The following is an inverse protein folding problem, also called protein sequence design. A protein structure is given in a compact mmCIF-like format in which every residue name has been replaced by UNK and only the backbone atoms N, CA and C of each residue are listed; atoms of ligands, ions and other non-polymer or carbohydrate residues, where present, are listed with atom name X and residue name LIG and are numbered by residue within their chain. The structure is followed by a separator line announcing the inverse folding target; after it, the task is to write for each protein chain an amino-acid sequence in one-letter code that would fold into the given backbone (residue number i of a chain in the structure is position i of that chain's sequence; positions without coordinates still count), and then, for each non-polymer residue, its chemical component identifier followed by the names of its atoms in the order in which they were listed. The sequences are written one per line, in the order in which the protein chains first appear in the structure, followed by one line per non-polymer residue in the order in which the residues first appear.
data_IF_490904204580
#
_entry.id   IF_490904204580
#
_cell.length_a   1.000
_cell.length_b   1.000
_cell.length_c   1.000
_cell.angle_alpha   90.00
_cell.angle_beta   90.00
_cell.angle_gamma   90.00
#
_symmetry.space_group_name_H-M   'P 1'
#
loop_
_entity.id
_entity.type
_entity.pdbx_description
1 polymer ?
#
# COMPACT_ATOMS: atom_id res chain seq x y z
N UNK A 1 -90.90 129.45 -29.85
CA UNK A 1 -91.26 128.94 -28.74
C UNK A 1 -92.64 127.86 -30.13
N UNK A 2 -93.35 128.38 -30.52
CA UNK A 2 -94.39 127.52 -31.37
C UNK A 2 -93.89 126.58 -32.60
N UNK A 3 -92.29 126.98 -33.01
CA UNK A 3 -91.87 126.50 -33.89
C UNK A 3 -91.25 124.55 -33.34
N UNK A 4 -90.84 125.08 -32.48
CA UNK A 4 -90.33 124.01 -30.97
C UNK A 4 -90.88 122.68 -31.07
N UNK A 5 -92.36 123.13 -30.50
CA UNK A 5 -93.84 122.72 -30.23
C UNK A 5 -94.56 122.00 -30.97
N UNK A 6 -94.47 122.43 -32.66
CA UNK A 6 -94.82 122.09 -33.83
C UNK A 6 -93.71 120.52 -34.29
N UNK A 7 -92.66 120.70 -34.09
CA UNK A 7 -91.42 119.79 -34.45
C UNK A 7 -91.49 118.71 -33.61
N UNK A 8 -91.90 119.38 -32.33
CA UNK A 8 -91.72 118.52 -30.80
C UNK A 8 -93.28 117.11 -31.37
N UNK A 9 -94.48 117.73 -31.82
CA UNK A 9 -95.58 117.61 -32.03
C UNK A 9 -95.46 116.30 -32.97
N UNK A 10 -94.51 116.63 -33.97
CA UNK A 10 -95.06 116.16 -35.38
C UNK A 10 -93.63 114.50 -35.34
N UNK A 11 -92.52 114.73 -34.50
CA UNK A 11 -91.14 114.05 -33.96
C UNK A 11 -91.97 112.74 -32.86
N UNK A 12 -93.08 113.31 -32.12
CA UNK A 12 -94.04 112.02 -31.03
C UNK A 12 -94.32 111.12 -31.45
N UNK A 13 -94.89 110.78 -32.62
CA UNK A 13 -94.86 109.88 -33.19
C UNK A 13 -94.45 109.38 -34.39
N UNK A 14 -93.25 109.96 -34.87
CA UNK A 14 -92.23 109.28 -35.42
C UNK A 14 -91.90 107.85 -35.16
N UNK A 15 -91.69 106.52 -36.22
CA UNK A 15 -91.27 105.18 -35.15
C UNK A 15 -89.96 105.18 -34.80
N UNK A 16 -88.75 106.24 -35.16
CA UNK A 16 -87.81 106.42 -34.72
C UNK A 16 -87.89 106.70 -33.34
N UNK A 17 -88.28 107.67 -33.08
CA UNK A 17 -88.77 107.96 -31.48
C UNK A 17 -89.59 107.30 -30.67
N UNK A 18 -90.57 106.39 -31.42
CA UNK A 18 -91.70 105.46 -30.56
C UNK A 18 -90.28 104.13 -29.93
N UNK A 19 -89.30 104.14 -30.63
CA UNK A 19 -87.71 102.80 -30.45
C UNK A 19 -87.34 103.23 -28.77
N UNK A 20 -87.63 104.51 -28.43
CA UNK A 20 -86.69 104.82 -26.69
C UNK A 20 -88.52 104.35 -26.02
N UNK A 21 -88.40 102.92 -25.42
CA UNK A 21 -89.81 102.69 -24.81
C UNK A 21 -89.53 102.68 -23.56
N UNK A 22 -88.35 104.26 -23.25
CA UNK A 22 -88.19 104.51 -21.97
C UNK A 22 -88.82 105.82 -22.16
N UNK A 23 -89.38 106.44 -23.19
CA UNK A 23 -89.75 107.50 -22.63
C UNK A 23 -91.89 107.50 -22.77
N UNK A 24 -92.24 107.58 -21.18
CA UNK A 24 -93.33 107.73 -20.80
C UNK A 24 -94.15 108.72 -21.86
N UNK A 25 -95.35 108.23 -22.17
CA UNK A 25 -96.50 109.46 -22.56
C UNK A 25 -96.48 110.60 -21.08
N UNK A 26 -96.10 109.93 -19.92
CA UNK A 26 -96.36 110.99 -19.10
C UNK A 26 -94.82 112.02 -19.03
N UNK A 27 -93.71 111.68 -19.44
CA UNK A 27 -92.20 112.22 -19.68
C UNK A 27 -92.68 113.49 -20.60
N UNK A 28 -93.12 112.21 -21.91
CA UNK A 28 -93.36 113.80 -23.20
C UNK A 28 -94.55 114.39 -22.76
N UNK A 29 -95.66 114.39 -22.58
CA UNK A 29 -97.02 115.51 -21.37
C UNK A 29 -96.29 116.18 -20.87
N UNK A 30 -95.52 116.27 -19.66
CA UNK A 30 -95.16 117.12 -19.04
C UNK A 30 -93.66 118.32 -19.84
N UNK A 31 -92.87 117.52 -21.08
CA UNK A 31 -92.31 118.17 -21.67
C UNK A 31 -92.99 119.22 -22.76
N UNK A 32 -94.18 118.82 -23.65
CA UNK A 32 -95.28 119.74 -24.24
C UNK A 32 -96.16 120.57 -23.04
N UNK A 33 -96.44 120.55 -21.92
CA UNK A 33 -97.32 121.11 -20.69
C UNK A 33 -96.43 122.30 -20.35
N UNK A 34 -95.08 122.24 -20.42
CA UNK A 34 -94.40 123.32 -20.29
C UNK A 34 -93.54 124.20 -21.10
N UNK A 35 -93.47 123.78 -22.30
CA UNK A 35 -92.78 124.46 -23.55
C UNK A 35 -93.27 125.97 -23.48
N UNK A 36 -94.58 126.18 -23.28
CA UNK A 36 -95.11 127.80 -23.57
C UNK A 36 -95.00 128.43 -22.46
N UNK A 37 -94.34 127.81 -21.47
CA UNK A 37 -94.39 129.16 -20.31
C UNK A 37 -92.92 129.78 -20.41
N UNK A 38 -92.58 130.28 -20.98
CA UNK A 38 -91.11 131.51 -21.09
C UNK A 38 -90.14 130.63 -20.59
N UNK A 39 -89.20 130.84 -19.64
CA UNK A 39 -87.76 130.85 -19.50
C UNK A 39 -88.18 129.21 -18.41
N UNK A 40 -88.87 130.02 -17.40
CA UNK A 40 -88.97 128.71 -16.57
C UNK A 40 -89.34 127.02 -17.44
N UNK A 41 -90.58 127.80 -18.20
CA UNK A 41 -90.92 126.20 -18.83
C UNK A 41 -90.20 125.46 -20.02
N UNK A 42 -88.92 126.50 -20.07
CA UNK A 42 -87.78 125.89 -20.90
C UNK A 42 -87.12 125.16 -19.96
N UNK A 43 -86.87 125.79 -18.85
CA UNK A 43 -86.35 125.02 -17.72
C UNK A 43 -86.83 123.73 -17.38
N UNK A 44 -87.96 123.76 -17.00
CA UNK A 44 -88.58 122.21 -16.92
C UNK A 44 -88.47 121.35 -17.84
N UNK A 45 -88.55 121.92 -19.18
CA UNK A 45 -88.41 120.94 -20.25
C UNK A 45 -86.86 120.56 -20.51
N UNK A 46 -85.92 120.86 -20.15
CA UNK A 46 -84.56 120.82 -20.12
C UNK A 46 -84.35 119.66 -19.26
N UNK A 47 -84.75 119.80 -17.69
CA UNK A 47 -84.76 118.43 -16.64
C UNK A 47 -85.49 117.61 -17.01
N UNK A 48 -86.47 117.63 -17.89
CA UNK A 48 -87.24 116.32 -18.23
C UNK A 48 -86.27 115.68 -19.63
N UNK A 49 -85.62 115.95 -19.99
CA UNK A 49 -85.03 115.78 -20.69
C UNK A 49 -83.58 115.11 -20.51
N UNK A 50 -83.04 115.94 -19.98
CA UNK A 50 -81.98 115.48 -18.73
C UNK A 50 -82.11 113.89 -17.93
N UNK A 51 -83.30 114.07 -17.40
CA UNK A 51 -83.69 112.76 -16.35
C UNK A 51 -84.04 111.31 -17.41
N UNK A 52 -84.92 112.00 -18.95
CA UNK A 52 -85.11 110.80 -19.68
C UNK A 52 -84.10 110.23 -20.38
N UNK A 53 -82.95 111.24 -20.35
CA UNK A 53 -81.61 110.44 -21.05
C UNK A 53 -80.68 110.00 -19.97
N UNK A 54 -81.07 110.20 -18.86
CA UNK A 54 -80.03 109.86 -17.84
C UNK A 54 -80.81 108.28 -17.11
N UNK A 55 -81.92 108.41 -17.71
CA UNK A 55 -82.47 107.10 -17.21
C UNK A 55 -82.53 105.40 -18.26
N UNK A 56 -82.09 106.00 -19.86
CA UNK A 56 -82.14 105.66 -20.61
C UNK A 56 -80.59 105.38 -20.86
N UNK A 57 -79.98 105.51 -20.21
CA UNK A 57 -78.12 105.51 -19.90
C UNK A 57 -78.25 104.68 -19.03
N UNK A 58 -78.52 104.91 -18.14
CA UNK A 58 -78.80 103.65 -16.90
C UNK A 58 -79.14 102.10 -16.91
N UNK A 59 -80.46 102.41 -18.05
CA UNK A 59 -80.86 101.04 -17.88
C UNK A 59 -80.16 100.53 -19.37
N UNK A 60 -79.69 101.30 -20.35
CA UNK A 60 -78.97 100.53 -21.56
C UNK A 60 -77.37 100.07 -21.02
N UNK A 61 -76.84 100.81 -19.69
CA UNK A 61 -75.74 100.34 -18.95
C UNK A 61 -76.00 98.78 -18.29
N UNK A 62 -77.05 98.85 -17.65
CA UNK A 62 -77.66 97.75 -17.19
C UNK A 62 -77.74 96.41 -18.30
N UNK A 63 -78.24 96.63 -18.95
CA UNK A 63 -78.53 96.00 -20.09
C UNK A 63 -77.18 95.35 -20.68
N UNK A 64 -76.17 96.60 -21.20
CA UNK A 64 -74.96 96.02 -21.37
C UNK A 64 -74.10 95.25 -20.35
N UNK A 65 -74.54 95.70 -19.02
CA UNK A 65 -73.68 95.41 -18.11
C UNK A 65 -74.18 93.87 -17.59
N UNK A 66 -75.44 93.10 -18.17
CA UNK A 66 -75.96 91.77 -18.06
C UNK A 66 -75.18 90.92 -19.17
N UNK A 67 -75.33 91.14 -20.09
CA UNK A 67 -74.14 90.81 -20.97
C UNK A 67 -73.13 90.30 -20.86
N UNK A 68 -72.37 91.58 -20.57
CA UNK A 68 -70.93 91.36 -19.90
C UNK A 68 -70.77 90.50 -19.14
N UNK A 69 -71.14 90.55 -18.11
CA UNK A 69 -71.20 89.49 -17.03
C UNK A 69 -71.74 87.97 -17.56
N UNK A 70 -72.68 87.86 -18.27
CA UNK A 70 -72.61 86.34 -18.49
C UNK A 70 -71.71 85.86 -19.66
N UNK A 71 -71.18 86.77 -20.62
CA UNK A 71 -69.99 86.74 -21.23
C UNK A 71 -68.59 86.09 -20.29
N UNK A 72 -68.26 87.07 -19.51
CA UNK A 72 -67.74 86.57 -18.42
C UNK A 72 -67.24 85.32 -17.90
N UNK A 73 -68.56 85.08 -17.15
CA UNK A 73 -69.05 84.12 -16.86
C UNK A 73 -68.94 82.21 -18.13
N UNK A 74 -69.16 82.82 -19.29
CA UNK A 74 -69.50 81.72 -20.08
C UNK A 74 -67.78 81.27 -20.42
N UNK A 75 -66.70 82.26 -20.71
CA UNK A 75 -65.24 82.35 -20.77
C UNK A 75 -65.04 81.61 -19.58
N UNK A 76 -64.67 81.61 -18.37
CA UNK A 76 -64.21 81.90 -17.00
C UNK A 76 -65.11 80.71 -16.25
N UNK A 77 -66.03 80.74 -16.33
CA UNK A 77 -66.73 79.47 -15.51
C UNK A 77 -67.24 78.29 -16.10
N UNK A 78 -67.51 78.56 -17.57
CA UNK A 78 -68.03 77.30 -18.63
C UNK A 78 -66.86 76.54 -18.63
N UNK A 79 -65.95 77.64 -19.80
CA UNK A 79 -64.89 77.26 -21.08
C UNK A 79 -63.60 76.84 -20.16
N UNK A 80 -63.08 77.87 -19.36
CA UNK A 80 -61.74 78.10 -18.66
C UNK A 80 -61.76 76.68 -17.68
N UNK A 81 -62.93 77.06 -16.65
CA UNK A 81 -62.57 75.90 -15.36
C UNK A 81 -62.68 74.54 -15.81
N UNK A 82 -63.95 74.52 -16.58
CA UNK A 82 -64.75 73.29 -16.91
C UNK A 82 -63.73 72.18 -17.66
N UNK A 83 -62.63 72.55 -18.59
CA UNK A 83 -61.50 72.01 -19.35
C UNK A 83 -60.55 71.20 -18.35
N UNK A 84 -60.52 71.63 -17.50
CA UNK A 84 -59.41 71.11 -16.49
C UNK A 84 -60.14 69.98 -15.98
N UNK A 85 -61.23 70.14 -15.68
CA UNK A 85 -61.83 68.75 -15.03
C UNK A 85 -62.03 67.48 -15.89
N UNK A 86 -61.31 67.77 -17.16
CA UNK A 86 -61.15 66.58 -17.89
C UNK A 86 -60.24 65.16 -18.13
N UNK A 87 -60.11 64.40 -17.45
CA UNK A 87 -58.87 63.51 -16.61
C UNK A 87 -58.57 62.66 -17.40
N UNK A 88 -57.36 62.65 -18.29
CA UNK A 88 -56.99 61.53 -19.17
C UNK A 88 -56.95 60.29 -18.32
N UNK A 89 -56.96 59.85 -17.25
CA UNK A 89 -56.50 59.12 -15.77
C UNK A 89 -58.27 58.40 -15.82
N UNK A 90 -59.06 59.03 -15.78
CA UNK A 90 -60.25 58.19 -15.32
C UNK A 90 -60.45 57.64 -17.25
N UNK A 91 -61.40 56.17 -16.84
CA UNK A 91 -62.39 55.84 -18.01
C UNK A 91 -62.87 56.59 -19.29
N UNK A 92 -63.48 56.24 -20.48
CA UNK A 92 -63.55 56.86 -21.02
C UNK A 92 -64.91 57.38 -20.85
N UNK A 93 -65.98 56.42 -20.39
CA UNK A 93 -67.16 56.59 -19.98
C UNK A 93 -67.57 57.94 -19.06
N UNK A 94 -66.44 57.86 -18.31
CA UNK A 94 -66.66 58.88 -16.96
C UNK A 94 -66.05 60.47 -17.66
N UNK A 95 -64.99 60.55 -18.77
CA UNK A 95 -64.43 61.50 -19.33
C UNK A 95 -65.60 61.74 -20.23
N UNK A 96 -66.50 60.95 -20.89
CA UNK A 96 -67.48 61.40 -22.16
C UNK A 96 -68.82 62.13 -20.87
N UNK A 97 -69.07 61.45 -19.71
CA UNK A 97 -69.87 62.15 -18.96
C UNK A 97 -69.56 63.50 -18.48
N UNK A 98 -68.00 63.57 -18.18
CA UNK A 98 -68.02 65.01 -17.37
C UNK A 98 -67.89 65.79 -18.57
N UNK A 99 -67.84 65.82 -20.44
CA UNK A 99 -67.80 66.41 -21.51
C UNK A 99 -69.09 66.83 -21.56
N UNK A 100 -70.24 65.57 -21.65
CA UNK A 100 -71.72 65.93 -21.48
C UNK A 100 -72.47 67.38 -20.15
N UNK A 101 -71.76 67.10 -19.24
CA UNK A 101 -72.24 67.94 -18.56
C UNK A 101 -71.34 69.23 -18.49
N UNK A 102 -70.41 69.29 -19.01
CA UNK A 102 -69.63 70.46 -19.27
C UNK A 102 -70.18 71.12 -20.48
N UNK A 103 -70.41 70.54 -21.44
CA UNK A 103 -70.60 71.21 -22.95
C UNK A 103 -72.68 71.80 -22.82
N UNK A 104 -73.25 71.24 -22.05
CA UNK A 104 -74.89 71.44 -21.55
C UNK A 104 -74.57 72.60 -20.70
N UNK A 105 -73.43 72.74 -20.16
CA UNK A 105 -73.65 74.02 -19.21
C UNK A 105 -73.36 75.10 -20.22
N UNK A 106 -72.08 75.02 -21.16
CA UNK A 106 -72.05 76.28 -22.19
C UNK A 106 -73.29 75.72 -22.99
N UNK A 107 -74.10 74.93 -23.21
CA UNK A 107 -75.14 75.90 -24.06
C UNK A 107 -76.48 76.36 -23.13
N UNK A 108 -76.65 76.06 -22.13
CA UNK A 108 -77.47 76.78 -21.36
C UNK A 108 -77.23 78.26 -21.14
N UNK A 109 -75.67 78.40 -20.73
CA UNK A 109 -75.24 80.05 -20.56
C UNK A 109 -75.25 80.63 -21.97
N UNK A 110 -75.59 80.01 -23.29
CA UNK A 110 -75.16 80.41 -24.30
C UNK A 110 -76.76 81.31 -24.74
N UNK A 111 -77.60 80.33 -24.78
CA UNK A 111 -79.28 80.60 -24.67
C UNK A 111 -79.76 81.62 -23.56
N UNK A 112 -78.78 81.89 -22.18
CA UNK A 112 -79.08 82.59 -21.40
C UNK A 112 -78.78 84.15 -22.10
N UNK A 113 -77.51 84.06 -22.98
CA UNK A 113 -77.12 85.26 -23.37
C UNK A 113 -77.59 85.96 -24.64
N UNK A 114 -78.30 84.71 -25.31
CA UNK A 114 -79.05 85.12 -26.41
C UNK A 114 -80.93 85.60 -26.03
N UNK A 115 -80.95 85.55 -24.90
CA UNK A 115 -82.37 86.10 -24.67
C UNK A 115 -81.67 87.52 -23.68
N UNK A 116 -80.85 87.37 -23.33
CA UNK A 116 -80.30 88.99 -22.74
C UNK A 116 -79.90 89.75 -23.97
N UNK A 117 -79.58 89.48 -25.03
CA UNK A 117 -79.18 90.15 -26.55
C UNK A 117 -80.39 91.14 -26.72
N UNK A 118 -81.34 89.85 -26.64
CA UNK A 118 -83.05 90.23 -27.45
C UNK A 118 -83.22 91.31 -27.02
N UNK A 119 -82.95 91.91 -25.59
CA UNK A 119 -83.16 92.82 -24.82
C UNK A 119 -82.87 94.34 -24.81
N UNK A 120 -81.56 94.27 -25.93
CA UNK A 120 -80.71 95.46 -26.51
C UNK A 120 -81.19 96.14 -27.46
N UNK A 121 -80.72 97.30 -27.45
CA UNK A 121 -81.34 98.55 -28.61
C UNK A 121 -80.97 97.24 -30.19
N UNK A 122 -81.95 97.62 -31.39
CA UNK A 122 -81.51 96.92 -32.31
C UNK A 122 -80.27 96.81 -33.00
N UNK A 123 -79.64 98.40 -32.92
CA UNK A 123 -78.10 98.30 -33.58
C UNK A 123 -77.23 97.33 -32.80
N UNK A 124 -77.27 97.60 -31.32
CA UNK A 124 -76.51 96.63 -30.48
C UNK A 124 -76.97 95.00 -30.56
N UNK A 125 -78.18 94.58 -30.65
CA UNK A 125 -78.52 93.28 -30.88
C UNK A 125 -78.11 92.60 -32.18
N UNK A 126 -78.92 93.38 -33.35
CA UNK A 126 -78.08 92.72 -34.51
C UNK A 126 -76.65 92.66 -34.57
N UNK A 127 -75.97 93.45 -33.82
CA UNK A 127 -73.99 92.84 -33.81
C UNK A 127 -73.70 91.40 -33.32
N UNK A 128 -74.41 91.87 -32.09
CA UNK A 128 -74.25 90.69 -31.00
C UNK A 128 -74.58 89.12 -31.53
N UNK A 129 -76.16 89.50 -31.59
CA UNK A 129 -76.80 88.01 -32.19
C UNK A 129 -75.70 87.56 -33.45
N UNK A 130 -75.38 88.31 -34.39
CA UNK A 130 -74.60 87.68 -35.36
C UNK A 130 -73.02 86.67 -35.00
N UNK A 131 -72.76 87.31 -33.89
CA UNK A 131 -71.60 86.71 -33.05
C UNK A 131 -71.77 85.67 -32.60
N UNK A 132 -72.87 85.55 -31.67
CA UNK A 132 -73.23 84.73 -30.96
C UNK A 132 -74.27 83.82 -31.59
N UNK A 133 -74.70 83.79 -32.70
CA UNK A 133 -74.95 82.33 -34.02
C UNK A 133 -73.95 81.18 -34.37
N UNK A 134 -72.71 82.52 -34.44
CA UNK A 134 -71.48 81.20 -34.29
C UNK A 134 -70.94 80.33 -33.41
N UNK A 135 -70.99 81.36 -32.13
CA UNK A 135 -71.13 80.33 -31.07
C UNK A 135 -71.92 79.47 -30.32
N UNK A 136 -73.35 79.54 -30.62
CA UNK A 136 -74.66 78.91 -30.56
C UNK A 136 -74.07 77.74 -31.70
N UNK A 137 -73.89 78.21 -32.92
CA UNK A 137 -73.60 76.75 -33.90
C UNK A 137 -72.50 75.67 -33.45
N UNK A 138 -71.63 76.23 -33.13
CA UNK A 138 -70.42 75.43 -32.44
C UNK A 138 -70.93 74.45 -31.19
N UNK A 139 -71.39 75.43 -30.10
CA UNK A 139 -72.06 74.38 -29.13
C UNK A 139 -72.92 73.69 -29.86
N UNK A 140 -73.59 73.88 -30.64
CA UNK A 140 -74.64 72.81 -31.08
C UNK A 140 -73.93 71.61 -31.93
N UNK A 141 -73.15 71.62 -32.70
CA UNK A 141 -72.76 70.57 -33.30
C UNK A 141 -71.79 69.56 -32.04
N UNK A 142 -71.17 70.51 -30.76
CA UNK A 142 -70.38 69.81 -29.69
C UNK A 142 -71.46 68.93 -28.90
N UNK A 143 -72.78 69.55 -28.69
CA UNK A 143 -73.66 68.69 -28.01
C UNK A 143 -74.06 67.46 -28.43
N UNK A 144 -74.75 67.26 -29.97
CA UNK A 144 -74.96 66.64 -30.85
C UNK A 144 -74.05 65.41 -30.77
N UNK A 145 -72.49 66.00 -30.80
CA UNK A 145 -71.56 64.59 -30.83
C UNK A 145 -71.35 64.08 -29.45
N UNK A 146 -71.33 64.98 -28.11
CA UNK A 146 -70.88 64.32 -26.97
C UNK A 146 -72.65 63.59 -26.68
N UNK A 147 -73.63 63.99 -26.91
CA UNK A 147 -75.03 62.80 -26.59
C UNK A 147 -75.14 61.97 -27.46
N UNK A 148 -74.27 61.96 -28.95
CA UNK A 148 -74.31 60.85 -29.79
C UNK A 148 -74.16 59.41 -29.06
N UNK A 149 -75.85 58.87 -29.03
CA UNK A 149 -75.41 57.58 -28.66
C UNK A 149 -74.33 56.56 -29.19
N UNK A 150 -73.78 56.56 -30.23
CA UNK A 150 -72.97 56.32 -31.39
C UNK A 150 -71.66 56.37 -30.35
N UNK A 151 -70.99 57.66 -29.80
CA UNK A 151 -70.04 57.55 -29.44
C UNK A 151 -69.72 57.40 -27.89
N UNK A 152 -71.49 57.58 -27.03
CA UNK A 152 -71.57 57.02 -25.91
C UNK A 152 -70.96 55.30 -26.21
N UNK A 153 -71.90 54.37 -26.91
CA UNK A 153 -71.39 53.23 -27.06
C UNK A 153 -69.88 52.78 -27.41
N UNK A 154 -68.87 53.54 -27.94
CA UNK A 154 -67.71 53.23 -28.17
C UNK A 154 -66.97 53.52 -27.49
N UNK A 155 -67.00 55.14 -26.66
CA UNK A 155 -66.58 55.48 -25.24
C UNK A 155 -66.60 53.54 -24.17
N UNK A 156 -67.88 53.42 -23.92
CA UNK A 156 -68.23 51.92 -23.17
C UNK A 156 -67.79 51.18 -23.73
N UNK A 157 -67.45 50.58 -24.87
CA UNK A 157 -66.69 49.53 -25.50
C UNK A 157 -65.16 49.36 -25.38
N UNK A 158 -65.19 50.32 -25.55
CA UNK A 158 -63.14 50.18 -25.23
C UNK A 158 -62.80 50.56 -23.65
N UNK A 159 -63.66 50.94 -22.53
CA UNK A 159 -63.45 50.62 -21.40
C UNK A 159 -63.66 49.24 -21.08
N UNK A 160 -65.00 48.49 -21.35
CA UNK A 160 -64.91 47.40 -21.12
C UNK A 160 -63.90 46.19 -22.15
N UNK A 161 -63.03 46.35 -23.50
CA UNK A 161 -62.31 45.29 -24.06
C UNK A 161 -61.11 45.78 -22.96
N UNK A 162 -60.64 47.05 -22.50
CA UNK A 162 -59.72 47.22 -21.92
C UNK A 162 -59.64 46.24 -20.73
N UNK A 163 -60.60 46.69 -19.65
CA UNK A 163 -60.91 45.57 -18.91
C UNK A 163 -60.80 43.92 -19.11
N UNK A 164 -61.60 43.65 -20.01
CA UNK A 164 -61.35 42.16 -20.39
C UNK A 164 -59.71 42.09 -20.80
N UNK A 165 -58.77 42.72 -21.48
CA UNK A 165 -57.89 42.72 -21.71
C UNK A 165 -57.07 42.86 -20.73
N UNK A 166 -56.86 43.59 -19.78
CA UNK A 166 -56.12 43.77 -18.12
C UNK A 166 -56.61 42.17 -17.61
N UNK A 167 -58.00 41.72 -17.41
CA UNK A 167 -58.05 40.59 -16.47
C UNK A 167 -57.46 39.04 -17.94
N UNK A 168 -57.58 39.14 -19.21
CA UNK A 168 -57.11 38.49 -19.70
C UNK A 168 -55.17 38.15 -18.83
N UNK A 169 -54.50 39.57 -19.57
CA UNK A 169 -53.40 39.48 -19.12
C UNK A 169 -53.15 38.79 -17.13
N UNK A 170 -53.61 39.13 -16.67
CA UNK A 170 -53.19 38.68 -15.39
C UNK A 170 -53.83 37.70 -15.18
N UNK A 171 -54.71 36.88 -15.71
CA UNK A 171 -54.58 35.06 -16.35
C UNK A 171 -53.80 34.33 -16.39
N UNK A 172 -53.09 34.85 -17.49
CA UNK A 172 -51.76 34.73 -18.36
C UNK A 172 -50.78 34.64 -16.98
N UNK A 173 -51.05 35.71 -16.93
CA UNK A 173 -49.11 35.77 -15.97
C UNK A 173 -49.51 34.69 -14.65
N UNK A 174 -50.93 34.48 -14.14
CA UNK A 174 -51.06 33.36 -13.01
C UNK A 174 -50.62 31.90 -13.29
N UNK A 175 -51.26 32.00 -14.57
CA UNK A 175 -50.78 30.51 -15.14
C UNK A 175 -49.68 30.16 -15.91
N UNK A 176 -48.87 31.17 -15.76
CA UNK A 176 -47.48 30.98 -16.35
C UNK A 176 -46.92 31.18 -15.23
N UNK A 177 -47.21 31.65 -14.11
CA UNK A 177 -46.28 31.60 -12.66
C UNK A 177 -46.68 30.00 -12.19
N UNK A 178 -47.49 29.75 -11.99
CA UNK A 178 -48.06 28.28 -11.63
C UNK A 178 -47.30 27.39 -12.44
N UNK A 179 -47.53 27.32 -13.73
CA UNK A 179 -46.72 26.54 -14.63
C UNK A 179 -44.72 26.26 -14.39
N UNK A 180 -44.47 27.44 -13.73
CA UNK A 180 -42.94 27.46 -13.77
C UNK A 180 -42.51 27.46 -12.45
N UNK A 181 -43.45 27.56 -11.66
CA UNK A 181 -43.49 26.97 -10.08
C UNK A 181 -43.62 25.44 -10.30
N UNK A 182 -44.45 24.78 -10.86
CA UNK A 182 -45.16 23.46 -10.68
C UNK A 182 -43.74 22.46 -11.39
N UNK A 183 -43.05 23.02 -12.36
CA UNK A 183 -41.69 22.52 -13.49
C UNK A 183 -40.41 22.75 -12.28
N UNK A 184 -40.23 24.01 -11.80
CA UNK A 184 -39.09 24.13 -10.45
C UNK A 184 -39.41 23.08 -9.69
N UNK A 185 -40.54 22.77 -9.08
CA UNK A 185 -40.52 21.69 -8.20
C UNK A 185 -40.58 20.45 -8.90
N UNK A 186 -41.23 20.09 -9.76
CA UNK A 186 -40.34 19.10 -10.11
C UNK A 186 -38.71 18.42 -10.64
N UNK A 187 -38.60 19.37 -11.15
CA UNK A 187 -37.00 19.57 -11.34
C UNK A 187 -36.10 19.00 -9.58
N UNK A 188 -36.74 20.13 -8.73
CA UNK A 188 -35.77 20.09 -7.38
C UNK A 188 -36.21 18.50 -6.84
N UNK A 189 -37.38 18.25 -7.05
CA UNK A 189 -37.88 16.83 -6.27
C UNK A 189 -36.81 15.40 -7.09
N UNK A 190 -36.76 15.73 -8.38
CA UNK A 190 -35.83 14.89 -9.73
C UNK A 190 -34.62 14.54 -9.03
N UNK A 191 -33.73 15.99 -8.64
CA UNK A 191 -32.52 15.86 -8.00
C UNK A 191 -32.08 15.90 -6.45
N UNK A 192 -33.80 15.93 -5.87
CA UNK A 192 -33.35 15.44 -4.68
C UNK A 192 -33.23 13.63 -4.79
N UNK A 193 -34.37 13.21 -5.15
CA UNK A 193 -33.94 11.43 -5.44
C UNK A 193 -33.22 11.17 -5.85
N UNK A 194 -32.42 11.80 -7.34
CA UNK A 194 -30.77 11.80 -7.70
C UNK A 194 -29.64 11.69 -6.34
N UNK A 195 -30.19 12.40 -5.52
CA UNK A 195 -28.95 13.04 -4.44
C UNK A 195 -29.55 11.39 -3.36
N UNK A 196 -30.39 10.76 -3.20
CA UNK A 196 -31.29 9.87 -2.73
C UNK A 196 -30.29 8.74 -2.70
N UNK A 197 -30.67 8.24 -4.27
CA UNK A 197 -30.08 6.92 -4.98
C UNK A 197 -28.53 7.15 -4.88
N UNK A 198 -27.93 8.20 -5.10
CA UNK A 198 -26.52 8.11 -4.50
C UNK A 198 -25.89 7.97 -3.51
N UNK A 199 -26.85 8.67 -2.43
CA UNK A 199 -26.16 8.55 -1.08
C UNK A 199 -26.57 6.88 -0.85
N UNK A 200 -27.28 6.32 -1.16
CA UNK A 200 -27.75 4.98 -0.87
C UNK A 200 -26.99 3.97 -1.51
N UNK A 201 -26.28 3.90 -3.04
CA UNK A 201 -25.39 3.20 -3.55
C UNK A 201 -23.87 3.87 -2.65
N UNK A 202 -23.62 4.62 -2.54
CA UNK A 202 -22.28 5.11 -1.70
C UNK A 202 -22.60 4.08 -0.24
N UNK A 203 -23.73 3.95 0.70
CA UNK A 203 -23.73 3.60 1.66
C UNK A 203 -23.77 1.83 1.06
N UNK A 204 -24.30 1.33 0.19
CA UNK A 204 -24.23 -0.16 -0.39
C UNK A 204 -22.49 -0.71 -0.53
N UNK A 205 -21.77 0.55 -1.44
CA UNK A 205 -20.46 0.43 -1.72
C UNK A 205 -19.55 0.18 -0.38
N UNK A 206 -19.83 1.28 0.26
CA UNK A 206 -19.12 1.38 1.73
C UNK A 206 -19.45 0.22 2.56
N UNK A 207 -20.51 -0.40 2.47
CA UNK A 207 -20.77 -1.91 3.27
C UNK A 207 -19.86 -2.77 3.02
N UNK A 208 -19.80 -3.12 1.04
CA UNK A 208 -19.62 -3.99 0.67
C UNK A 208 -17.70 -4.15 0.95
N UNK A 209 -17.34 -3.21 0.57
CA UNK A 209 -15.59 -2.70 1.25
C UNK A 209 -15.69 -2.79 2.47
N UNK A 210 -16.27 -2.72 3.72
CA UNK A 210 -16.34 -2.83 4.33
C UNK A 210 -16.23 -4.13 5.40
N UNK A 211 -16.86 -5.41 4.53
CA UNK A 211 -17.38 -6.28 4.63
C UNK A 211 -15.51 -7.22 4.28
N UNK A 212 -15.34 -6.97 2.82
CA UNK A 212 -14.40 -7.63 2.18
C UNK A 212 -12.97 -6.90 3.40
N UNK A 213 -13.01 -5.89 3.85
CA UNK A 213 -11.81 -5.51 4.76
C UNK A 213 -12.08 -6.61 6.07
N UNK A 214 -12.91 -6.02 6.88
CA UNK A 214 -12.83 -7.39 7.69
C UNK A 214 -12.78 -8.63 7.10
N UNK A 215 -13.17 -9.65 5.97
CA UNK A 215 -12.60 -10.95 5.63
C UNK A 215 -11.50 -10.71 5.13
N UNK A 216 -10.39 -9.96 4.70
CA UNK A 216 -8.91 -9.80 4.59
C UNK A 216 -8.35 -9.78 5.81
N UNK A 217 -8.98 -9.25 6.97
CA UNK A 217 -8.44 -8.68 7.58
C UNK A 217 -8.44 -10.31 8.95
N UNK A 218 -9.74 -11.28 8.88
CA UNK A 218 -9.90 -12.50 9.37
C UNK A 218 -8.48 -13.39 8.91
N UNK A 219 -8.30 -13.00 7.45
CA UNK A 219 -7.16 -14.31 7.09
C UNK A 219 -6.31 -13.99 7.22
N UNK A 220 -5.83 -12.49 7.21
CA UNK A 220 -4.48 -12.02 7.71
C UNK A 220 -3.95 -12.63 8.76
N UNK A 221 -4.72 -12.56 9.82
CA UNK A 221 -4.72 -12.93 11.33
C UNK A 221 -4.78 -14.63 11.45
N UNK A 222 -5.42 -15.31 10.51
CA UNK A 222 -5.27 -16.43 10.62
C UNK A 222 -4.48 -16.95 9.79
N UNK A 223 -3.48 -16.38 8.96
CA UNK A 223 -2.23 -16.90 8.35
C UNK A 223 -0.87 -16.29 9.29
N UNK A 224 -1.12 -15.19 10.15
CA UNK A 224 -0.52 -15.27 11.26
C UNK A 224 -0.26 -16.29 12.10
N UNK A 225 -1.30 -16.45 12.90
CA UNK A 225 -1.69 -17.36 13.87
C UNK A 225 -0.96 -19.07 13.39
N UNK A 226 -1.78 -19.19 12.16
CA UNK A 226 -1.14 -20.65 11.67
C UNK A 226 0.06 -20.61 11.03
N UNK A 227 0.94 -19.75 10.57
CA UNK A 227 2.17 -19.10 10.44
C UNK A 227 3.26 -19.63 11.64
N UNK A 228 2.52 -18.74 12.92
CA UNK A 228 3.62 -18.67 13.97
C UNK A 228 3.01 -20.21 14.66
N UNK A 229 1.97 -20.56 14.55
CA UNK A 229 1.92 -22.27 15.25
C UNK A 229 2.80 -23.08 14.40
N UNK A 230 3.44 -23.47 13.16
CA UNK A 230 3.99 -24.12 12.60
C UNK A 230 5.26 -23.88 12.96
N UNK A 231 5.61 -22.53 12.59
CA UNK A 231 7.04 -21.96 13.14
C UNK A 231 7.48 -22.86 14.20
N UNK A 232 6.26 -22.05 15.51
CA UNK A 232 6.81 -23.05 17.17
C UNK A 232 6.80 -24.39 17.00
N UNK A 233 6.02 -25.07 16.21
CA UNK A 233 5.97 -26.26 16.09
C UNK A 233 7.60 -27.03 15.75
N UNK A 234 7.78 -26.63 15.17
CA UNK A 234 9.46 -26.96 14.12
C UNK A 234 10.15 -26.69 15.09
N UNK A 235 10.36 -25.49 15.47
CA UNK A 235 11.24 -24.74 16.16
C UNK A 235 11.46 -25.83 18.06
N UNK A 236 10.03 -26.69 18.54
CA UNK A 236 10.05 -26.68 19.43
C UNK A 236 10.49 -28.38 19.40
N UNK A 237 10.20 -28.88 17.70
CA UNK A 237 10.69 -30.13 17.04
C UNK A 237 12.62 -30.40 17.11
N UNK A 238 12.73 -29.41 16.69
CA UNK A 238 14.31 -29.16 16.35
C UNK A 238 14.96 -28.77 18.03
N UNK A 239 14.29 -28.69 18.95
CA UNK A 239 14.53 -27.93 20.41
C UNK A 239 14.70 -30.06 20.91
N UNK A 240 13.61 -30.53 21.07
CA UNK A 240 13.90 -31.59 21.25
C UNK A 240 14.65 -32.86 20.82
N UNK A 241 14.78 -32.64 19.66
CA UNK A 241 15.98 -33.37 18.49
C UNK A 241 17.06 -32.78 18.98
N UNK A 242 17.56 -31.77 19.27
CA UNK A 242 18.44 -31.41 19.90
C UNK A 242 18.94 -31.77 21.83
N UNK A 243 18.26 -31.72 22.18
CA UNK A 243 17.81 -31.85 23.45
C UNK A 243 18.28 -33.49 24.15
N UNK A 244 17.79 -34.25 22.43
CA UNK A 244 17.79 -35.94 22.80
C UNK A 244 19.05 -35.74 22.08
N UNK A 245 20.12 -35.42 20.87
CA UNK A 245 21.50 -35.56 20.60
C UNK A 245 22.25 -35.09 22.14
N UNK A 246 21.59 -33.95 22.55
CA UNK A 246 22.68 -33.92 23.79
C UNK A 246 23.14 -34.68 25.03
N UNK A 247 21.58 -35.41 25.38
CA UNK A 247 21.88 -36.27 26.13
C UNK A 247 22.05 -37.60 25.99
N UNK A 248 22.30 -38.28 24.65
CA UNK A 248 23.00 -39.65 24.37
C UNK A 248 24.80 -39.36 24.27
N UNK A 249 25.30 -37.81 24.05
CA UNK A 249 26.38 -37.22 23.86
C UNK A 249 26.77 -37.31 25.26
N UNK A 250 26.14 -36.86 26.08
CA UNK A 250 26.20 -36.69 27.57
C UNK A 250 26.68 -38.84 28.08
N UNK A 251 25.72 -39.15 27.77
CA UNK A 251 25.75 -40.52 28.34
C UNK A 251 27.14 -41.27 27.22
N UNK A 252 26.69 -41.02 26.52
CA UNK A 252 28.45 -41.89 25.30
C UNK A 252 30.07 -40.94 26.44
N UNK A 253 29.22 -40.30 26.24
CA UNK A 253 30.65 -39.29 26.72
C UNK A 253 31.21 -40.00 28.55
N UNK A 254 30.54 -40.38 29.12
CA UNK A 254 30.20 -40.62 30.23
C UNK A 254 30.61 -42.46 30.25
N UNK A 255 30.24 -42.92 29.10
CA UNK A 255 30.53 -44.35 29.03
C UNK A 255 31.83 -44.22 28.37
N UNK A 256 32.26 -43.79 27.44
CA UNK A 256 33.72 -43.19 27.03
C UNK A 256 34.78 -43.04 28.22
N UNK A 257 34.43 -42.26 29.52
CA UNK A 257 35.10 -42.22 30.29
C UNK A 257 35.48 -43.40 30.97
N UNK A 258 34.49 -44.39 30.98
CA UNK A 258 34.15 -45.47 32.07
C UNK A 258 35.39 -46.45 31.00
N UNK A 259 35.22 -46.64 29.89
CA UNK A 259 35.78 -47.86 29.09
C UNK A 259 37.63 -47.14 29.15
N UNK A 260 37.66 -45.88 29.31
CA UNK A 260 38.72 -45.19 29.15
C UNK A 260 39.51 -45.44 30.68
N UNK A 261 39.03 -45.46 31.85
CA UNK A 261 39.68 -45.79 33.07
C UNK A 261 39.68 -47.53 33.36
N UNK A 262 38.64 -48.63 32.68
CA UNK A 262 38.86 -49.65 32.64
C UNK A 262 39.86 -49.91 31.79
N UNK A 263 40.06 -49.63 30.52
CA UNK A 263 41.01 -50.27 29.46
C UNK A 263 42.66 -49.62 30.45
N UNK A 264 42.56 -48.21 31.39
CA UNK A 264 43.71 -47.67 31.72
C UNK A 264 44.08 -48.68 32.96
N UNK A 265 43.05 -49.45 33.71
CA UNK A 265 43.68 -50.55 35.09
C UNK A 265 43.87 -51.56 34.30
N UNK A 266 43.51 -52.02 33.20
CA UNK A 266 43.81 -53.84 32.38
C UNK A 266 45.41 -53.49 31.95
N UNK A 267 45.29 -51.51 31.25
CA UNK A 267 46.71 -51.73 30.67
C UNK A 267 47.72 -51.76 32.52
N UNK A 268 47.64 -50.94 33.31
CA UNK A 268 48.17 -50.96 34.54
C UNK A 268 48.68 -52.75 35.13
N UNK A 269 47.47 -53.49 35.01
CA UNK A 269 46.97 -54.86 35.57
C UNK A 269 48.45 -55.39 34.47
N UNK A 270 48.80 -55.64 32.61
CA UNK A 270 49.60 -56.03 32.10
C UNK A 270 51.36 -55.43 32.61
N UNK A 271 51.27 -53.95 32.63
CA UNK A 271 52.44 -53.58 32.90
C UNK A 271 52.88 -54.17 34.38
N UNK A 272 51.86 -54.68 35.59
CA UNK A 272 52.43 -55.02 36.96
C UNK A 272 52.76 -56.24 36.75
N UNK A 273 52.28 -57.43 35.32
CA UNK A 273 52.45 -58.65 35.01
C UNK A 273 53.70 -58.79 34.57
N UNK A 274 54.33 -57.64 33.09
CA UNK A 274 55.10 -57.90 33.26
C UNK A 274 56.75 -57.14 33.73
N UNK A 275 56.30 -55.75 34.07
CA UNK A 275 57.68 -54.85 34.51
C UNK A 275 58.43 -55.57 35.70
N UNK A 276 59.43 -55.25 34.94
CA UNK A 276 61.13 -55.73 36.36
C UNK A 276 61.10 -53.96 37.02
N UNK A 277 60.34 -54.29 38.46
CA UNK A 277 60.20 -54.05 39.57
C UNK A 277 61.55 -53.64 39.81
N UNK A 278 61.90 -52.60 39.49
CA UNK A 278 63.32 -51.71 39.76
C UNK A 278 63.19 -51.52 41.14
N UNK A 279 62.43 -51.96 41.70
CA UNK A 279 62.03 -51.16 43.74
C UNK A 279 61.20 -51.93 43.92
N UNK A 280 61.71 -52.90 44.91
CA UNK A 280 61.66 -53.37 46.35
C UNK A 280 60.45 -54.42 46.92
N UNK A 281 59.70 -54.95 45.98
CA UNK A 281 58.59 -55.78 46.30
C UNK A 281 58.46 -57.15 45.28
N UNK A 282 59.28 -57.96 45.96
CA UNK A 282 59.38 -59.13 45.05
C UNK A 282 57.68 -59.96 44.24
N UNK A 283 57.61 -60.17 43.26
CA UNK A 283 56.81 -60.54 42.76
C UNK A 283 57.12 -61.56 41.93
N UNK A 284 57.12 -62.43 42.75
CA UNK A 284 57.49 -64.02 42.26
C UNK A 284 56.83 -64.94 41.24
N UNK A 285 55.75 -63.97 41.10
CA UNK A 285 55.21 -64.13 39.49
C UNK A 285 55.21 -63.34 38.33
N UNK A 286 56.62 -62.26 38.07
CA UNK A 286 56.60 -62.24 37.17
C UNK A 286 57.35 -62.95 35.80
N UNK A 287 56.74 -62.45 34.75
CA UNK A 287 57.46 -63.31 33.52
C UNK A 287 58.91 -62.91 33.90
N UNK A 288 59.02 -61.74 33.82
CA UNK A 288 61.28 -61.49 33.52
C UNK A 288 61.62 -62.14 34.82
N UNK A 289 61.13 -62.58 36.02
CA UNK A 289 61.68 -62.94 37.40
C UNK A 289 61.72 -64.71 36.80
N UNK A 290 60.82 -65.17 36.34
CA UNK A 290 60.60 -66.38 35.93
C UNK A 290 61.86 -67.17 34.89
N UNK A 291 62.27 -65.76 34.39
CA UNK A 291 62.80 -66.24 32.83
C UNK A 291 64.39 -66.15 33.00
N UNK A 292 64.34 -65.51 33.78
CA UNK A 292 66.21 -65.26 34.93
C UNK A 292 66.21 -66.49 35.62
N UNK A 293 65.72 -66.84 36.27
CA UNK A 293 65.26 -68.17 36.85
C UNK A 293 65.90 -69.50 36.39
N UNK A 294 65.25 -69.61 35.23
CA UNK A 294 65.08 -70.24 34.37
C UNK A 294 66.56 -70.81 33.52
N UNK A 295 67.15 -69.27 33.31
CA UNK A 295 68.41 -69.44 32.73
C UNK A 295 69.37 -69.45 33.57
N UNK A 296 68.91 -69.44 35.00
CA UNK A 296 70.10 -69.53 36.17
C UNK A 296 70.22 -71.24 35.97
N UNK A 297 69.28 -72.00 36.26
CA UNK A 297 68.77 -73.17 35.87
C UNK A 297 69.82 -74.51 34.89
N UNK A 298 69.63 -73.43 33.97
CA UNK A 298 70.11 -74.16 32.56
C UNK A 298 72.08 -74.33 32.52
N UNK A 299 72.43 -72.77 32.83
CA UNK A 299 73.86 -73.40 33.24
C UNK A 299 74.35 -73.90 34.55
N UNK A 300 73.48 -73.88 35.75
CA UNK A 300 74.37 -74.57 36.94
C UNK A 300 74.01 -76.41 36.18
N UNK A 301 73.54 -76.90 35.08
CA UNK A 301 73.14 -78.17 34.49
C UNK A 301 74.27 -78.14 33.76
N UNK A 302 74.57 -77.51 33.17
CA UNK A 302 75.78 -77.60 31.64
C UNK A 302 77.23 -77.81 32.62
N UNK A 303 77.32 -76.56 33.55
CA UNK A 303 78.40 -77.12 34.23
C UNK A 303 79.24 -78.19 35.44
N UNK A 304 77.57 -78.97 35.43
CA UNK A 304 78.31 -79.85 36.51
C UNK A 304 78.82 -81.39 35.37
N UNK A 305 78.97 -81.22 34.16
CA UNK A 305 78.51 -82.45 33.05
C UNK A 305 80.77 -82.63 32.68
N UNK A 306 81.28 -81.47 32.79
CA UNK A 306 82.47 -81.25 32.46
C UNK A 306 83.69 -81.15 33.13
N UNK A 307 84.43 -81.83 33.90
CA UNK A 307 84.91 -81.70 35.29
C UNK A 307 86.74 -82.41 35.07
N UNK A 308 87.58 -81.62 34.56
CA UNK A 308 88.88 -82.33 34.34
C UNK A 308 89.24 -82.34 36.20
N UNK A 309 89.02 -83.99 36.50
CA UNK A 309 89.46 -84.01 38.17
C UNK A 309 90.03 -85.81 37.91
N UNK A 310 90.91 -85.80 38.94
CA UNK A 310 91.89 -87.28 39.10
C UNK A 310 90.94 -88.50 39.33
N UNK A 311 89.94 -87.93 39.56
CA UNK A 311 89.60 -88.84 41.28
C UNK A 311 87.68 -89.39 41.00
N UNK A 312 87.30 -89.15 39.30
CA UNK A 312 85.95 -89.60 39.14
C UNK A 312 85.61 -90.08 37.45
N UNK A 313 84.89 -90.43 37.16
CA UNK A 313 84.19 -91.32 35.70
C UNK A 313 83.85 -90.02 35.12
N UNK A 314 83.93 -89.05 34.70
CA UNK A 314 83.61 -88.29 33.88
C UNK A 314 84.49 -87.83 32.29
N UNK A 315 83.58 -87.08 31.37
CA UNK A 315 83.68 -87.23 29.91
C UNK A 315 85.27 -86.66 29.79
N UNK A 316 86.10 -85.98 30.69
CA UNK A 316 87.37 -85.73 30.23
C UNK A 316 88.49 -86.08 30.56
N UNK A 317 88.27 -87.58 31.31
CA UNK A 317 89.09 -88.73 31.91
C UNK A 317 89.21 -89.94 31.28
N UNK A 318 87.58 -89.72 30.48
CA UNK A 318 88.17 -91.34 28.94
C UNK A 318 88.86 -90.59 27.65
N UNK A 319 88.34 -88.80 27.65
CA UNK A 319 89.36 -88.55 26.41
C UNK A 319 90.93 -89.05 27.00
N UNK A 320 92.00 -88.78 27.74
CA UNK A 320 92.94 -88.66 28.58
C UNK A 320 93.53 -90.13 28.12
N UNK A 321 92.34 -90.96 28.30
CA UNK A 321 93.09 -92.64 28.86
C UNK A 321 93.27 -93.11 27.47
N UNK A 322 92.01 -92.81 26.10
CA UNK A 322 92.24 -93.08 25.15
C UNK A 322 93.30 -92.42 24.51
N UNK A 323 93.79 -91.28 24.75
CA UNK A 323 94.75 -90.98 23.52
C UNK A 323 96.08 -91.42 24.25
N UNK A 324 96.24 -92.20 25.63
CA UNK A 324 97.59 -92.23 26.28
C UNK A 324 97.61 -94.14 25.72
N UNK A 325 96.84 -94.57 25.33
CA UNK A 325 97.13 -96.10 24.41
C UNK A 325 97.41 -96.10 23.16
N UNK A 326 96.94 -95.06 22.37
CA UNK A 326 96.64 -94.82 20.93
C UNK A 326 98.28 -94.44 20.71
N UNK A 327 99.50 -94.10 21.91
CA UNK A 327 100.56 -93.25 21.36
C UNK A 327 101.20 -95.13 21.40
N UNK A 328 101.21 -95.92 21.89
CA UNK A 328 101.87 -96.85 22.19
C UNK A 328 102.27 -97.91 20.62
N UNK A 329 101.25 -97.37 19.49
CA UNK A 329 101.05 -98.30 18.29
C UNK A 329 102.35 -97.12 17.53
N UNK A 330 102.74 -95.68 17.67
CA UNK A 330 103.32 -94.86 16.83
C UNK A 330 104.68 -95.23 16.58
N UNK A 331 105.41 -95.30 15.52
CA UNK A 331 106.98 -95.01 15.41
C UNK A 331 107.71 -95.78 15.82
N UNK A 332 109.01 -96.02 16.55
CA UNK A 332 109.76 -97.15 16.98
C UNK A 332 109.22 -97.98 17.77
N UNK A 333 107.83 -97.61 18.67
CA UNK A 333 107.45 -98.30 19.88
C UNK A 333 106.83 -99.34 19.12
N UNK A 334 106.06 -99.33 18.09
CA UNK A 334 105.68 -100.51 17.20
C UNK A 334 106.95 -101.29 17.11
N UNK A 335 108.02 -100.96 16.22
CA UNK A 335 108.94 -101.89 16.40
C UNK A 335 109.17 -102.56 17.58
N UNK A 336 109.74 -102.03 18.98
CA UNK A 336 109.85 -102.58 20.42
C UNK A 336 108.88 -103.50 20.69
N UNK A 337 107.21 -103.33 20.19
CA UNK A 337 106.41 -104.14 20.86
C UNK A 337 106.47 -105.70 19.57
N UNK A 338 106.20 -105.78 18.15
CA UNK A 338 106.78 -106.62 17.19
C UNK A 338 107.86 -107.07 17.81
N UNK A 339 108.94 -106.87 17.91
CA UNK A 339 110.55 -107.23 18.96
C UNK A 339 110.14 -108.58 20.07
N UNK A 340 109.41 -107.62 20.58
CA UNK A 340 108.49 -108.48 22.12
C UNK A 340 108.00 -109.53 21.59
N UNK A 341 107.12 -109.69 20.35
CA UNK A 341 106.43 -110.77 20.08
C UNK A 341 106.88 -111.75 19.19
N UNK A 342 107.94 -111.64 18.58
CA UNK A 342 108.70 -112.39 17.79
C UNK A 342 109.95 -113.05 19.14
N UNK A 343 110.07 -112.49 20.28
CA UNK A 343 111.18 -112.95 21.02
C UNK A 343 109.85 -114.09 21.65
N UNK A 344 108.77 -113.88 22.25
CA UNK A 344 107.78 -114.34 22.49
C UNK A 344 107.60 -115.99 21.63
N UNK A 345 107.56 -115.91 20.43
CA UNK A 345 106.61 -116.77 19.50
C UNK A 345 107.80 -117.73 19.16
N UNK A 346 109.23 -117.06 19.68
CA UNK A 346 110.60 -118.14 19.10
C UNK A 346 111.20 -118.82 20.67
N UNK A 347 110.39 -118.62 21.28
CA UNK A 347 111.13 -118.86 22.98
C UNK A 347 110.65 -120.27 23.08
N UNK A 348 112.27 -120.93 23.49
CA UNK A 348 112.05 -122.69 23.63
C UNK A 348 110.93 -123.45 24.15
N UNK A 349 110.14 -124.05 23.87
CA UNK A 349 109.12 -124.38 24.72
C UNK A 349 107.89 -123.78 24.14
N UNK A 350 107.67 -123.08 23.18
CA UNK A 350 106.15 -122.61 22.58
C UNK A 350 106.43 -123.79 20.56
N UNK A 351 105.10 -123.74 20.60
CA UNK A 351 104.81 -124.58 19.27
C UNK A 351 105.43 -123.97 18.15
N UNK A 352 105.38 -122.76 17.87
CA UNK A 352 106.00 -122.63 16.84
C UNK A 352 107.70 -122.85 17.10
N UNK A 353 108.51 -122.69 17.87
CA UNK A 353 110.03 -123.21 18.13
C UNK A 353 109.80 -124.88 17.89
N UNK A 354 109.09 -125.45 18.70
CA UNK A 354 108.63 -126.94 18.46
C UNK A 354 108.94 -127.53 17.28
N UNK A 355 107.89 -126.85 16.38
CA UNK A 355 107.79 -126.67 15.15
C UNK A 355 108.88 -126.52 14.09
N UNK A 356 109.37 -125.87 14.37
CA UNK A 356 110.89 -125.33 13.74
C UNK A 356 111.79 -126.26 14.07
N UNK A 357 112.02 -126.94 15.14
CA UNK A 357 113.07 -127.85 15.63
C UNK A 357 112.44 -129.05 15.29
N UNK A 358 111.52 -129.69 14.75
CA UNK A 358 110.92 -131.14 14.33
C UNK A 358 111.44 -130.74 12.85
N UNK A 359 110.77 -129.91 12.02
CA UNK A 359 111.46 -129.54 10.98
C UNK A 359 112.90 -129.75 10.46
N UNK A 360 113.97 -128.83 11.45
CA UNK A 360 115.27 -128.89 11.48
C UNK A 360 115.76 -130.38 11.70
N UNK A 361 115.03 -131.36 12.86
CA UNK A 361 115.50 -132.94 13.06
C UNK A 361 115.10 -133.83 11.80
N UNK A 362 113.72 -133.65 11.13
CA UNK A 362 113.20 -134.60 9.93
C UNK A 362 114.24 -134.21 8.74
N UNK A 363 114.73 -133.36 8.38
CA UNK A 363 115.53 -133.07 7.49
C UNK A 363 117.07 -132.75 7.56
N UNK A 364 117.83 -133.32 8.96
CA UNK A 364 119.22 -133.14 9.21
C UNK A 364 119.72 -134.37 8.03
N UNK A 365 119.24 -135.13 7.84
CA UNK A 365 119.69 -136.72 6.72
C UNK A 365 120.17 -136.12 5.39
N UNK A 366 119.20 -135.15 4.41
CA UNK A 366 118.88 -134.31 3.29
C UNK A 366 120.39 -133.39 3.09
N UNK A 367 120.69 -133.39 2.09
CA UNK A 367 122.20 -132.71 1.33
C UNK A 367 122.09 -131.59 2.40
N UNK A 368 121.30 -130.60 2.46
CA UNK A 368 121.50 -129.00 2.79
C UNK A 368 121.70 -129.45 4.63
N UNK A 369 121.35 -130.13 4.89
CA UNK A 369 121.85 -129.95 6.47
C UNK A 369 123.00 -131.12 6.90
N UNK A 370 123.40 -131.96 6.52
CA UNK A 370 124.39 -133.01 6.28
C UNK A 370 125.55 -132.40 7.34
N UNK A 371 125.99 -131.18 7.44
CA UNK A 371 127.17 -131.07 8.34
C UNK A 371 127.38 -130.16 9.32
N UNK A 372 125.93 -130.43 9.71
CA UNK A 372 125.94 -129.63 11.23
C UNK A 372 124.98 -130.15 11.73
N UNK A 373 125.00 -131.03 13.08
CA UNK A 373 124.08 -131.26 13.88
C UNK A 373 122.84 -130.40 14.52
N UNK A 374 121.33 -131.17 14.57
CA UNK A 374 120.32 -130.67 14.84
C UNK A 374 120.40 -129.22 15.34
N UNK A 375 120.67 -129.25 16.05
CA UNK A 375 120.39 -127.90 17.16
C UNK A 375 120.94 -126.72 16.49
N UNK A 376 121.62 -126.42 15.74
CA UNK A 376 122.17 -125.41 14.53
C UNK A 376 121.70 -125.46 13.50
N UNK A 377 120.60 -126.31 12.68
CA UNK A 377 119.89 -126.37 12.06
C UNK A 377 118.53 -125.07 12.54
N UNK A 378 117.86 -125.70 13.45
CA UNK A 378 116.85 -125.06 14.24
C UNK A 378 117.44 -123.92 14.22
N UNK A 379 118.53 -123.11 14.72
CA UNK A 379 118.85 -121.70 15.20
C UNK A 379 118.40 -121.25 14.04
N UNK A 380 119.27 -121.58 12.57
CA UNK A 380 119.91 -121.34 11.44
C UNK A 380 117.81 -120.95 10.62
N UNK A 381 117.31 -121.93 10.96
CA UNK A 381 115.55 -121.32 10.47
C UNK A 381 115.37 -120.24 11.30
N UNK A 382 115.09 -120.25 12.54
CA UNK A 382 114.63 -119.31 13.16
C UNK A 382 115.15 -118.08 12.56
N UNK A 383 116.58 -117.83 12.68
CA UNK A 383 117.49 -116.50 12.19
C UNK A 383 116.93 -115.68 11.08
N UNK A 384 116.80 -117.34 9.86
CA UNK A 384 116.29 -116.43 8.82
C UNK A 384 114.69 -116.22 8.85
N UNK A 385 113.80 -116.95 9.20
CA UNK A 385 112.32 -116.33 9.75
C UNK A 385 112.99 -114.78 10.28
N UNK A 386 113.67 -114.61 11.49
CA UNK A 386 113.26 -113.33 12.28
C UNK A 386 114.05 -112.08 11.13
N UNK A 387 114.93 -112.09 10.09
CA UNK A 387 115.85 -112.28 9.26
C UNK A 387 114.67 -111.02 8.13
N UNK A 388 113.93 -112.15 7.73
CA UNK A 388 112.41 -112.28 6.47
C UNK A 388 111.62 -111.00 7.45
N UNK A 389 111.26 -111.49 8.36
CA UNK A 389 110.16 -110.53 8.94
C UNK A 389 110.93 -108.98 9.78
N UNK A 390 112.17 -108.94 9.75
CA UNK A 390 112.31 -107.83 10.46
C UNK A 390 112.63 -106.47 9.06
N UNK A 391 112.98 -107.73 8.01
CA UNK A 391 113.57 -106.61 6.26
C UNK A 391 111.97 -105.97 5.81
N UNK A 392 110.71 -107.46 6.06
CA UNK A 392 109.71 -106.77 5.85
C UNK A 392 108.84 -105.98 6.93
N UNK A 393 109.29 -105.58 8.16
CA UNK A 393 108.84 -104.72 9.04
C UNK A 393 108.88 -103.47 8.85
N UNK A 394 110.29 -103.45 8.63
CA UNK A 394 110.78 -101.97 8.31
C UNK A 394 110.26 -101.16 6.97
N UNK A 395 110.07 -102.47 5.57
CA UNK A 395 109.12 -101.53 4.72
C UNK A 395 107.71 -101.26 5.35
N UNK A 396 106.76 -101.85 6.22
CA UNK A 396 105.77 -101.16 6.69
C UNK A 396 106.09 -99.80 7.48
N UNK A 397 106.99 -100.10 8.02
CA UNK A 397 107.02 -98.71 9.14
C UNK A 397 107.67 -97.36 8.41
N UNK A 398 108.32 -97.50 7.45
CA UNK A 398 108.57 -96.78 6.36
C UNK A 398 107.36 -96.27 5.47
N UNK A 399 106.56 -97.18 5.44
CA UNK A 399 105.49 -97.24 4.27
C UNK A 399 104.45 -96.21 4.43
N UNK A 400 104.45 -95.95 6.48
CA UNK A 400 102.66 -95.10 6.55
C UNK A 400 103.05 -93.79 6.92
N UNK A 401 102.45 -93.03 5.95
CA UNK A 401 102.55 -91.54 5.65
C UNK A 401 101.17 -90.64 7.04
N UNK A 402 101.56 -90.32 8.09
CA UNK A 402 100.27 -89.79 8.78
C UNK A 402 99.22 -89.37 8.58
N UNK A 403 98.30 -89.34 9.47
CA UNK A 403 97.06 -88.56 9.85
C UNK A 403 97.22 -87.44 10.81
N UNK A 404 97.04 -86.04 10.51
CA UNK A 404 96.45 -84.90 11.13
C UNK A 404 95.11 -85.09 11.21
N UNK A 405 94.56 -84.72 12.49
CA UNK A 405 93.32 -84.31 12.71
C UNK A 405 93.39 -82.95 13.76
N UNK A 406 91.84 -81.96 13.60
CA UNK A 406 92.19 -80.55 13.60
C UNK A 406 91.34 -80.06 14.74
N UNK A 407 91.05 -79.01 15.27
CA UNK A 407 90.42 -78.43 16.43
C UNK A 407 88.61 -77.88 16.22
N UNK A 408 88.49 -77.02 17.50
CA UNK A 408 87.10 -76.78 18.23
C UNK A 408 86.85 -77.12 19.43
N UNK A 409 86.22 -76.49 20.13
CA UNK A 409 85.45 -75.16 20.08
C UNK A 409 85.10 -74.40 21.24
N UNK A 410 85.63 -73.39 22.14
CA UNK A 410 85.12 -72.90 23.30
C UNK A 410 83.66 -71.72 23.24
N UNK A 411 82.40 -71.97 23.91
CA UNK A 411 81.51 -71.18 24.02
C UNK A 411 81.30 -70.20 24.87
N UNK A 412 80.66 -69.01 24.72
CA UNK A 412 80.59 -68.07 26.07
C UNK A 412 78.72 -68.25 26.00
#
# INVERSE_FOLDING_TARGET
MGFLSGVLGAVKDDPSVKTYTLITELDLNKILDNMHNGVYGFGVCIDHVMRVLHDYVAELNKRTEAVNSKLATLRDDKISAKITEIDATQNLEKQLQRWQSTVDGISSTVTEIENDVDTLDIALKMKITREMNQIAGAVHVLKNTAFGAKFAEQAKRVDDELRKQKKRLQNDINRQSENVKYMLEQKFTMILDGIHELNKTRKDRFKIINGLLEEALKQAGRLDVDYKSYITFYFDTIRNAVEEIHRNLKSNTLAMSNLAAFAHEEFDAIRKGVQKNGTTETNEESIENKWEALQAHIRKLVDGIYVESEQASNLGNIEKKVKDYAKTFEGESFKAKVEQWLEDVFKSGEPVYSSIDAYAHTNVTKSYFRSNGQLKATQNVIKHIRDTINERLQLVITGVTKVQNTEGSDIH
#
